data_IF_646590783520
#
_entry.id   IF_646590783520
#
_cell.length_a   1.000
_cell.length_b   1.000
_cell.length_c   1.000
_cell.angle_alpha   90.00
_cell.angle_beta   90.00
_cell.angle_gamma   90.00
#
_symmetry.space_group_name_H-M   'P 1'
#
loop_
_entity.id
_entity.type
_entity.pdbx_description
1 polymer ?
#
# COMPACT_ATOMS: atom_id res chain seq x y z
N UNK A 1 4.64 33.13 7.06
CA UNK A 1 4.95 32.32 5.46
C UNK A 1 3.53 31.30 4.77
N UNK A 2 3.12 31.57 4.03
CA UNK A 2 2.13 30.22 3.30
C UNK A 2 2.99 29.35 3.19
N UNK A 3 3.48 28.11 3.60
CA UNK A 3 4.14 27.26 2.76
C UNK A 3 2.90 26.16 2.15
N UNK A 4 3.23 26.73 0.88
CA UNK A 4 2.63 25.65 -0.46
C UNK A 4 2.69 24.37 -0.39
N UNK A 5 1.73 23.42 -0.84
CA UNK A 5 2.37 22.19 0.18
C UNK A 5 3.15 21.20 -1.18
N UNK A 6 3.82 20.73 -1.06
CA UNK A 6 5.22 20.71 -1.87
C UNK A 6 4.64 19.24 -3.03
N UNK A 7 4.67 19.35 -3.98
CA UNK A 7 3.97 19.01 -5.18
C UNK A 7 4.53 17.73 -5.99
N UNK A 8 3.75 16.56 -6.25
CA UNK A 8 4.40 15.09 -6.53
C UNK A 8 5.25 15.17 -7.37
N UNK A 9 5.26 16.28 -8.67
CA UNK A 9 6.66 16.46 -9.09
C UNK A 9 8.30 17.27 -8.51
N UNK A 10 7.85 17.65 -7.43
CA UNK A 10 9.38 18.39 -6.89
C UNK A 10 9.98 17.17 -6.23
N UNK A 11 9.10 16.06 -5.62
CA UNK A 11 9.14 15.45 -4.78
C UNK A 11 9.94 13.86 -5.66
N UNK A 12 9.24 14.18 -6.98
CA UNK A 12 9.86 13.00 -8.32
C UNK A 12 11.44 13.26 -8.75
N UNK A 13 11.56 14.66 -8.62
CA UNK A 13 12.67 15.48 -8.69
C UNK A 13 13.93 14.90 -7.70
N UNK A 14 13.41 15.77 -6.69
CA UNK A 14 14.00 14.81 -5.28
C UNK A 14 14.58 14.02 -5.36
N UNK A 15 14.31 12.76 -5.50
CA UNK A 15 14.73 11.16 -5.69
C UNK A 15 15.01 11.04 -6.64
N UNK A 16 15.57 11.75 -7.43
CA UNK A 16 16.29 11.42 -8.93
C UNK A 16 15.37 10.43 -10.16
N UNK A 17 13.78 10.89 -9.92
CA UNK A 17 13.10 9.97 -10.73
C UNK A 17 12.93 10.86 -12.40
N UNK A 18 12.57 12.13 -11.58
CA UNK A 18 12.20 13.39 -13.42
C UNK A 18 13.60 14.23 -12.51
N UNK A 19 13.94 14.70 -14.33
CA UNK A 19 13.97 16.09 -14.09
C UNK A 19 13.33 17.41 -14.09
N UNK A 20 14.14 18.50 -13.37
CA UNK A 20 12.99 19.26 -13.65
C UNK A 20 12.41 20.02 -14.97
N UNK A 21 12.76 19.92 -16.36
CA UNK A 21 12.66 19.65 -17.07
C UNK A 21 11.36 18.83 -17.70
N UNK A 22 11.62 17.41 -17.50
CA UNK A 22 10.91 16.55 -17.61
C UNK A 22 8.81 17.07 -16.87
N UNK A 23 9.44 17.23 -15.83
CA UNK A 23 7.89 17.96 -14.67
C UNK A 23 7.22 18.63 -15.30
N UNK A 24 8.54 19.97 -16.23
CA UNK A 24 7.52 21.15 -16.51
C UNK A 24 7.11 20.46 -17.95
N UNK A 25 7.36 19.39 -18.80
CA UNK A 25 6.49 18.68 -19.94
C UNK A 25 5.51 18.23 -19.88
N UNK A 26 5.27 17.19 -18.60
CA UNK A 26 4.36 16.28 -17.52
C UNK A 26 3.06 17.64 -17.38
N UNK A 27 3.62 19.06 -16.93
CA UNK A 27 2.46 19.69 -16.89
C UNK A 27 2.03 20.51 -17.54
N UNK A 28 2.74 20.79 -18.70
CA UNK A 28 2.07 21.47 -19.61
C UNK A 28 0.99 20.13 -20.42
N UNK A 29 2.23 19.13 -20.30
CA UNK A 29 1.04 17.66 -21.10
C UNK A 29 -0.52 17.83 -20.25
N UNK A 30 -0.33 18.42 -19.02
CA UNK A 30 -1.81 17.72 -17.98
C UNK A 30 -2.94 19.04 -18.42
N UNK A 31 -2.16 20.26 -19.14
CA UNK A 31 -2.94 21.19 -19.91
C UNK A 31 -3.60 20.69 -20.30
N UNK A 32 -3.15 20.11 -21.84
CA UNK A 32 -3.71 19.87 -23.00
C UNK A 32 -4.71 18.78 -22.78
N UNK A 33 -4.13 17.29 -22.04
CA UNK A 33 -4.61 16.26 -22.31
C UNK A 33 -5.52 16.00 -20.99
N UNK A 34 -5.52 16.43 -19.73
CA UNK A 34 -6.19 16.35 -18.63
C UNK A 34 -6.77 15.00 -17.93
N UNK A 35 -5.03 14.44 -17.65
CA UNK A 35 -4.88 13.26 -17.66
C UNK A 35 -4.49 13.77 -16.63
N UNK A 36 -4.09 12.89 -15.26
CA UNK A 36 -3.63 12.72 -14.04
C UNK A 36 -1.75 12.94 -14.22
N UNK A 37 -1.00 13.43 -13.45
CA UNK A 37 0.20 13.66 -13.33
C UNK A 37 0.99 12.36 -13.66
N UNK A 38 0.53 11.51 -12.76
CA UNK A 38 1.10 10.09 -12.76
C UNK A 38 1.05 9.52 -14.32
N UNK A 39 0.18 9.41 -14.60
CA UNK A 39 -0.06 9.20 -16.15
C UNK A 39 0.87 9.48 -16.84
N UNK A 40 0.45 10.71 -17.21
CA UNK A 40 1.20 11.34 -17.87
C UNK A 40 2.85 11.38 -17.56
N UNK A 41 3.13 11.22 -16.09
CA UNK A 41 4.92 10.77 -16.47
C UNK A 41 5.14 9.41 -16.63
N UNK A 42 3.97 8.20 -16.45
CA UNK A 42 4.52 6.84 -16.79
C UNK A 42 4.72 7.06 -18.50
N UNK A 43 3.94 7.49 -19.19
CA UNK A 43 3.59 7.56 -20.57
C UNK A 43 4.53 8.10 -21.51
N UNK A 44 5.16 9.08 -21.03
CA UNK A 44 6.49 10.16 -21.36
C UNK A 44 7.30 9.70 -20.78
N UNK A 45 7.55 9.77 -19.80
CA UNK A 45 8.93 9.17 -19.33
C UNK A 45 9.07 7.56 -18.84
N UNK A 46 8.01 6.83 -18.77
CA UNK A 46 8.63 5.56 -17.98
C UNK A 46 8.66 5.07 -16.61
N UNK A 47 8.31 6.17 -15.66
CA UNK A 47 7.92 6.46 -14.87
C UNK A 47 7.08 5.79 -13.99
N UNK A 48 7.81 5.08 -13.04
CA UNK A 48 6.96 3.55 -12.25
C UNK A 48 5.86 3.66 -11.54
N UNK A 49 4.57 3.19 -11.26
CA UNK A 49 3.51 3.09 -10.61
C UNK A 49 4.10 3.37 -9.21
N UNK A 50 5.45 2.38 -8.85
CA UNK A 50 6.28 2.18 -7.33
C UNK A 50 6.89 3.73 -7.13
N UNK A 51 7.85 4.39 -7.90
CA UNK A 51 8.49 5.61 -7.73
C UNK A 51 7.28 6.89 -7.52
N UNK A 52 5.95 6.47 -8.74
CA UNK A 52 4.60 7.95 -8.43
C UNK A 52 3.84 7.71 -7.06
N UNK A 53 3.79 6.12 -6.30
CA UNK A 53 3.27 5.71 -4.87
C UNK A 53 3.84 6.66 -3.65
N UNK A 54 5.22 6.04 -4.31
CA UNK A 54 6.79 6.54 -3.13
C UNK A 54 6.48 8.35 -2.95
N UNK A 55 6.81 8.84 -4.06
CA UNK A 55 6.12 10.26 -4.01
C UNK A 55 4.95 10.90 -3.76
N UNK A 56 4.36 10.21 -4.15
CA UNK A 56 2.81 10.33 -3.22
C UNK A 56 2.28 10.24 -1.45
N UNK A 57 2.91 8.86 -0.82
CA UNK A 57 3.22 8.65 0.19
C UNK A 57 4.05 9.76 0.56
N UNK A 58 5.35 10.37 0.37
CA UNK A 58 6.23 11.03 0.96
C UNK A 58 5.50 12.37 1.03
N UNK A 59 4.69 13.23 -0.16
CA UNK A 59 3.84 14.34 -0.04
C UNK A 59 3.29 13.91 0.91
N UNK A 60 2.08 13.10 0.88
CA UNK A 60 1.20 13.05 2.37
C UNK A 60 1.96 13.33 3.74
N UNK A 61 2.86 12.12 4.21
CA UNK A 61 3.65 12.17 5.06
C UNK A 61 4.34 13.72 5.21
N UNK A 62 4.82 14.60 4.20
CA UNK A 62 5.19 16.08 4.46
C UNK A 62 4.10 16.71 5.30
N UNK A 63 3.09 16.53 4.58
CA UNK A 63 1.50 17.57 5.03
C UNK A 63 1.07 17.10 6.32
N UNK A 64 0.88 15.66 6.44
CA UNK A 64 0.00 15.49 7.79
C UNK A 64 1.53 14.97 9.10
N UNK A 65 2.07 15.31 8.84
CA UNK A 65 3.44 14.70 9.80
C UNK A 65 2.58 13.26 10.29
N UNK A 66 3.71 12.43 11.33
CA UNK A 66 3.29 11.57 12.65
C UNK A 66 2.31 11.73 13.19
N UNK A 67 1.53 10.68 13.15
CA UNK A 67 0.91 10.46 14.47
C UNK A 67 1.41 9.75 15.55
N UNK A 68 1.22 10.21 16.97
CA UNK A 68 1.53 9.51 18.21
C UNK A 68 0.28 8.36 18.82
N UNK A 69 0.38 7.23 18.53
CA UNK A 69 -0.92 6.75 19.07
C UNK A 69 -1.42 6.44 20.82
N UNK A 70 -0.51 6.56 21.37
CA UNK A 70 -0.78 6.87 22.03
C UNK A 70 -1.26 8.09 22.69
N UNK A 71 -1.53 9.22 22.39
CA UNK A 71 -2.50 10.19 22.41
C UNK A 71 -3.95 10.30 22.01
N UNK A 72 -3.86 8.91 21.46
CA UNK A 72 -5.43 8.93 20.86
C UNK A 72 -6.21 8.49 21.57
N UNK A 73 -7.86 8.43 21.59
CA UNK A 73 -8.60 8.12 21.70
C UNK A 73 -9.40 6.81 20.94
N UNK A 74 -9.69 6.08 20.78
CA UNK A 74 -9.70 4.92 19.61
C UNK A 74 -11.58 4.57 19.90
N UNK A 75 -12.36 5.18 19.14
CA UNK A 75 -13.63 4.76 19.00
C UNK A 75 -13.96 3.12 18.65
N UNK A 76 -14.99 2.37 19.77
CA UNK A 76 -14.89 0.88 19.37
C UNK A 76 -16.18 0.92 18.22
N UNK A 77 -16.50 1.53 17.32
CA UNK A 77 -17.69 1.55 16.43
C UNK A 77 -16.76 1.85 15.12
N UNK A 78 -15.54 2.47 15.30
CA UNK A 78 -14.78 2.58 14.07
C UNK A 78 -13.75 1.40 13.77
N UNK A 79 -13.81 0.94 15.84
CA UNK A 79 -12.76 -0.19 15.18
C UNK A 79 -13.22 -1.64 14.59
N UNK A 80 -14.95 -1.83 14.90
CA UNK A 80 -16.11 -2.58 14.35
C UNK A 80 -15.60 -2.61 12.83
N UNK A 81 -15.18 -1.75 12.16
CA UNK A 81 -15.84 -1.63 10.71
C UNK A 81 -14.80 -2.30 9.28
N UNK A 82 -13.57 -2.85 10.35
CA UNK A 82 -12.43 -3.65 9.61
C UNK A 82 -12.29 -4.99 10.33
N UNK A 83 -12.12 -5.91 9.86
CA UNK A 83 -11.81 -7.11 10.49
C UNK A 83 -10.35 -7.45 10.71
N UNK A 84 -10.25 -8.19 11.83
CA UNK A 84 -8.71 -8.56 12.26
C UNK A 84 -7.59 -8.68 11.14
N UNK A 85 -8.03 -9.68 10.58
CA UNK A 85 -7.66 -9.73 9.83
C UNK A 85 -7.19 -8.72 8.14
N UNK A 86 -8.00 -7.51 8.34
CA UNK A 86 -8.01 -6.65 7.08
C UNK A 86 -6.82 -5.89 7.90
N UNK A 87 -7.22 -5.33 9.28
CA UNK A 87 -6.06 -4.40 10.26
C UNK A 87 -4.45 -4.67 10.26
N UNK A 88 -4.42 -6.43 9.66
CA UNK A 88 -3.32 -7.32 9.87
C UNK A 88 -2.42 -6.77 8.27
N UNK A 89 -3.47 -7.54 7.61
CA UNK A 89 -3.23 -7.43 6.05
C UNK A 89 -2.84 -6.36 5.62
N UNK A 90 -3.14 -5.02 6.28
CA UNK A 90 -3.05 -3.92 5.30
C UNK A 90 -2.16 -2.48 6.20
N UNK A 91 -2.17 -3.49 7.51
CA UNK A 91 -1.37 -2.77 8.39
C UNK A 91 -1.96 -1.33 8.68
N UNK A 92 -3.46 -1.36 9.18
CA UNK A 92 -4.22 0.04 9.62
C UNK A 92 -4.93 -0.60 10.48
N UNK A 93 -5.07 0.59 11.82
CA UNK A 93 -6.28 0.82 12.53
C UNK A 93 -6.94 2.37 12.49
N UNK A 94 -8.42 1.79 12.58
CA UNK A 94 -8.92 3.10 12.91
C UNK A 94 -9.49 3.27 13.78
N UNK A 95 -9.24 4.87 13.78
CA UNK A 95 -8.68 5.85 15.50
C UNK A 95 -10.38 6.03 15.53
N UNK A 96 -11.17 6.51 15.03
CA UNK A 96 -12.41 7.50 14.66
C UNK A 96 -12.92 7.79 13.78
N UNK A 97 -13.78 8.75 14.39
CA UNK A 97 -14.43 9.43 13.23
C UNK A 97 -14.04 11.23 13.14
N UNK A 98 -13.85 12.10 12.30
CA UNK A 98 -13.74 13.14 11.99
C UNK A 98 -15.57 14.20 12.61
N UNK A 99 -15.30 15.20 12.50
CA UNK A 99 -16.57 16.06 13.13
C UNK A 99 -17.87 15.86 11.70
N UNK A 100 -16.89 15.98 10.46
CA UNK A 100 -17.74 16.03 9.67
C UNK A 100 -17.97 14.31 9.00
N UNK A 101 -17.59 13.55 9.86
CA UNK A 101 -18.52 11.97 9.62
C UNK A 101 -16.94 10.90 8.98
N UNK A 102 -16.06 11.32 8.57
CA UNK A 102 -15.23 10.68 7.77
C UNK A 102 -14.29 9.67 9.07
N UNK A 103 -13.90 8.61 8.19
CA UNK A 103 -12.93 7.80 9.11
C UNK A 103 -11.83 8.11 9.01
N UNK A 104 -11.05 8.06 10.25
CA UNK A 104 -10.14 8.56 10.68
C UNK A 104 -9.24 7.49 10.79
N UNK A 105 -8.16 6.82 10.14
CA UNK A 105 -7.31 6.15 10.46
C UNK A 105 -5.94 5.99 9.99
N UNK A 106 -5.01 4.88 11.28
CA UNK A 106 -3.94 5.20 10.81
C UNK A 106 -3.15 4.32 10.19
N UNK A 107 -2.08 4.23 9.15
CA UNK A 107 -1.27 3.84 8.85
C UNK A 107 0.10 3.78 8.77
N UNK A 108 0.98 2.45 8.46
CA UNK A 108 1.99 2.89 8.44
C UNK A 108 2.61 3.16 6.94
N UNK A 109 4.07 4.20 7.01
CA UNK A 109 4.29 4.70 5.64
C UNK A 109 4.45 3.60 4.27
N UNK A 110 5.35 2.42 4.81
CA UNK A 110 5.23 1.05 3.59
C UNK A 110 3.93 0.50 3.30
N UNK A 111 3.13 0.83 3.96
CA UNK A 111 1.51 0.51 3.49
C UNK A 111 0.64 1.55 3.27
N UNK A 112 1.06 2.32 2.95
CA UNK A 112 -0.56 3.67 3.25
C UNK A 112 -0.69 3.41 1.49
N UNK A 113 0.19 3.30 0.85
CA UNK A 113 -0.77 3.13 -1.17
C UNK A 113 -1.76 2.17 -0.40
N UNK A 114 -1.26 0.63 -0.39
CA UNK A 114 -2.38 -0.67 0.01
C UNK A 114 -3.30 -0.35 0.35
N UNK A 115 -3.20 0.24 1.66
CA UNK A 115 -3.70 0.51 3.21
C UNK A 115 -5.53 1.81 2.07
N UNK A 116 -4.67 2.65 1.27
CA UNK A 116 -5.64 3.82 0.82
C UNK A 116 -6.86 3.03 -0.30
N UNK A 117 -5.90 2.33 -0.91
CA UNK A 117 -6.44 1.37 -2.46
C UNK A 117 -7.09 0.27 -1.52
N UNK A 118 -7.33 0.07 -0.20
CA UNK A 118 -8.15 -1.27 0.35
C UNK A 118 -9.50 -0.33 0.98
N UNK A 119 -9.57 0.88 1.38
CA UNK A 119 -10.54 1.46 2.17
C UNK A 119 -11.82 2.41 0.83
N UNK A 120 -10.60 2.51 0.18
CA UNK A 120 -11.28 3.03 -1.49
C UNK A 120 -12.49 2.09 -2.17
N UNK A 121 -11.79 1.01 -2.19
CA UNK A 121 -12.75 -0.28 -2.31
C UNK A 121 -13.53 -1.18 -1.58
N UNK A 122 -13.28 -1.26 -0.24
CA UNK A 122 -14.01 -2.05 0.62
C UNK A 122 -14.64 -1.45 1.71
N UNK A 123 -14.28 0.04 2.32
CA UNK A 123 -14.91 0.79 2.93
C UNK A 123 -15.85 1.24 2.60
N UNK A 124 -17.24 1.51 2.78
CA UNK A 124 -18.30 2.39 2.41
C UNK A 124 -18.26 3.50 2.92
N UNK A 125 -17.40 4.07 3.27
CA UNK A 125 -17.40 5.48 3.30
C UNK A 125 -15.98 6.84 3.28
N UNK A 126 -15.44 7.63 3.03
CA UNK A 126 -15.26 8.25 3.15
C UNK A 126 -13.72 8.12 4.12
N UNK A 127 -12.17 7.82 4.14
CA UNK A 127 -11.31 7.73 4.77
C UNK A 127 -10.23 8.34 4.61
N UNK A 128 -9.95 9.22 5.60
CA UNK A 128 -8.73 9.50 5.39
C UNK A 128 -7.67 8.88 6.51
N UNK A 129 -6.59 9.39 6.81
CA UNK A 129 -5.17 8.89 6.80
C UNK A 129 -4.29 9.42 7.57
N UNK A 130 -3.69 8.74 8.58
CA UNK A 130 -2.58 9.40 9.60
C UNK A 130 -1.20 8.41 9.39
N UNK A 131 -0.03 8.92 9.35
CA UNK A 131 0.96 7.83 9.32
C UNK A 131 1.01 7.83 10.64
N UNK A 132 1.31 6.42 10.96
CA UNK A 132 1.96 6.77 12.24
C UNK A 132 3.59 5.92 12.43
N UNK A 133 4.33 5.57 12.98
CA UNK A 133 5.30 4.77 13.64
C UNK A 133 4.89 2.89 13.51
N UNK A 134 5.91 2.41 12.54
CA UNK A 134 5.36 0.98 12.11
C UNK A 134 5.40 0.29 13.67
N UNK A 135 6.62 0.24 14.35
CA UNK A 135 6.52 -0.46 15.89
C UNK A 135 5.21 0.12 16.66
N UNK A 136 5.34 1.10 16.65
CA UNK A 136 3.67 1.94 17.36
C UNK A 136 2.51 1.20 16.74
N UNK A 137 2.25 1.67 15.59
CA UNK A 137 0.82 0.85 14.62
C UNK A 137 0.87 -0.65 15.02
N UNK A 138 2.03 -2.26 15.17
CA UNK A 138 1.61 -3.43 15.50
C UNK A 138 1.81 -3.21 16.83
N UNK A 139 1.58 -2.36 18.06
CA UNK A 139 1.56 -2.30 19.11
C UNK A 139 -0.36 -2.31 19.64
N UNK A 140 -0.55 -1.15 18.88
CA UNK A 140 -2.03 -1.07 18.98
C UNK A 140 -2.69 -2.19 18.47
N UNK A 141 -2.34 -2.83 17.45
CA UNK A 141 -3.14 -3.92 16.41
C UNK A 141 -2.85 -5.10 16.98
N UNK A 142 -1.47 -5.27 17.85
CA UNK A 142 -1.87 -6.22 19.19
C UNK A 142 -3.34 -6.25 20.28
N UNK A 143 -2.95 -5.25 20.84
CA UNK A 143 -4.05 -4.83 21.86
C UNK A 143 -5.46 -4.66 21.25
N UNK A 144 -5.67 -4.03 19.86
CA UNK A 144 -7.48 -3.92 19.49
C UNK A 144 -7.73 -4.71 18.69
N UNK A 145 -6.71 -5.89 18.02
CA UNK A 145 -6.96 -6.57 16.88
C UNK A 145 -6.09 -7.92 17.42
N UNK A 146 -5.80 -8.66 18.61
CA UNK A 146 -5.21 -9.85 19.04
C UNK A 146 -4.87 -11.12 17.87
N UNK A 147 -4.31 -11.17 17.12
CA UNK A 147 -3.90 -12.43 16.68
C UNK A 147 -4.21 -13.94 17.66
N UNK A 148 -5.00 -15.06 17.29
CA UNK A 148 -4.64 -15.83 17.95
C UNK A 148 -3.21 -16.50 17.86
N UNK A 149 -2.12 -17.04 18.90
CA UNK A 149 -1.20 -17.79 18.22
C UNK A 149 -1.54 -18.72 17.32
N UNK A 150 -0.80 -18.68 15.88
CA UNK A 150 -0.92 -19.60 14.95
C UNK A 150 0.09 -21.03 15.94
N UNK A 151 -0.64 -21.84 16.67
CA UNK A 151 -0.19 -23.08 17.16
C UNK A 151 0.79 -23.30 15.58
N UNK A 152 1.87 -24.17 16.60
CA UNK A 152 2.80 -24.68 15.75
C UNK A 152 2.06 -25.85 14.55
N UNK A 153 1.16 -26.25 15.19
CA UNK A 153 0.59 -27.48 13.83
C UNK A 153 0.03 -26.85 12.96
N UNK A 154 -0.39 -25.52 12.72
CA UNK A 154 -0.63 -24.59 11.78
C UNK A 154 0.58 -24.41 10.92
N UNK A 155 1.52 -23.94 11.24
CA UNK A 155 2.30 -23.12 10.92
C UNK A 155 3.28 -24.98 10.25
N UNK A 156 3.07 -26.00 11.03
CA UNK A 156 3.84 -27.30 10.20
C UNK A 156 2.88 -27.73 8.77
N UNK A 157 2.03 -27.46 8.89
CA UNK A 157 1.25 -27.71 7.67
C UNK A 157 1.21 -27.31 6.85
N UNK A 158 1.65 -25.96 6.93
CA UNK A 158 1.76 -25.02 6.27
C UNK A 158 3.30 -25.22 5.28
N UNK A 159 4.22 -25.64 5.88
CA UNK A 159 5.13 -25.96 5.54
C UNK A 159 5.14 -27.32 4.42
N UNK A 160 4.60 -28.09 5.23
CA UNK A 160 3.86 -29.71 4.59
C UNK A 160 3.87 -29.73 3.51
N UNK A 161 2.46 -28.62 2.84
CA UNK A 161 1.55 -28.08 2.55
C UNK A 161 2.90 -27.83 0.75
N UNK A 162 3.21 -26.58 1.43
CA UNK A 162 4.42 -26.16 0.42
C UNK A 162 5.72 -26.64 -0.34
N UNK A 163 6.33 -27.64 0.77
CA UNK A 163 7.34 -28.93 0.86
C UNK A 163 6.50 -29.96 -0.42
N UNK A 164 5.72 -30.30 -0.08
CA UNK A 164 4.59 -31.05 -1.16
C UNK A 164 4.82 -30.65 -2.46
N UNK A 165 5.10 -29.29 -2.60
CA UNK A 165 5.12 -28.98 -4.55
C UNK A 165 6.45 -29.53 -5.21
N UNK A 166 7.50 -29.91 -4.45
CA UNK A 166 8.90 -30.31 -4.80
C UNK A 166 8.88 -31.05 -5.25
N UNK A 167 7.72 -32.39 -5.34
CA UNK A 167 8.28 -33.51 -5.76
C UNK A 167 6.67 -33.53 -7.29
N UNK A 168 7.10 -33.11 -8.25
CA UNK A 168 6.51 -33.17 -9.44
C UNK A 168 7.90 -34.33 -9.77
N UNK A 169 7.27 -35.58 -10.43
CA UNK A 169 8.43 -36.53 -10.89
C UNK A 169 9.22 -35.99 -12.44
N UNK A 170 10.41 -35.14 -12.31
CA UNK A 170 10.72 -34.84 -13.43
C UNK A 170 11.00 -36.60 -14.40
N UNK A 171 10.35 -36.78 -15.27
CA UNK A 171 10.76 -38.04 -16.35
C UNK A 171 11.30 -37.14 -17.06
N UNK A 172 12.42 -36.78 -17.12
CA UNK A 172 13.36 -37.21 -17.99
C UNK A 172 13.15 -38.16 -18.39
N UNK A 173 13.05 -38.28 -19.60
CA UNK A 173 13.10 -39.45 -20.69
C UNK A 173 11.80 -39.72 -21.38
N UNK A 174 10.80 -39.16 -22.29
CA UNK A 174 10.30 -39.06 -23.44
C UNK A 174 10.87 -38.44 -24.36
N UNK A 175 11.68 -39.23 -25.13
CA UNK A 175 12.53 -39.00 -26.38
C UNK A 175 11.26 -38.09 -28.07
N UNK A 176 11.19 -36.82 -27.35
CA UNK A 176 10.82 -35.91 -28.26
C UNK A 176 10.84 -36.09 -29.89
N UNK A 177 12.01 -37.18 -30.38
CA UNK A 177 11.53 -36.84 -31.86
C UNK A 177 11.28 -38.44 -32.68
N UNK A 178 10.14 -38.83 -31.53
CA UNK A 178 9.84 -40.46 -32.23
C UNK A 178 7.77 -39.78 -32.40
N UNK A 179 7.91 -38.57 -31.94
CA UNK A 179 6.10 -38.50 -31.62
C UNK A 179 5.82 -37.38 -32.92
N UNK A 180 6.84 -37.03 -34.16
CA UNK A 180 6.58 -36.12 -35.03
C UNK A 180 7.36 -37.22 -36.61
N UNK A 181 7.44 -38.46 -36.45
CA UNK A 181 7.48 -39.27 -37.96
C UNK A 181 6.50 -39.82 -38.37
N UNK A 182 5.27 -39.39 -37.45
CA UNK A 182 3.95 -40.14 -37.85
C UNK A 182 2.71 -39.20 -38.09
N UNK A 183 2.74 -38.04 -38.58
CA UNK A 183 1.85 -36.91 -39.10
C UNK A 183 2.13 -36.67 -40.14
#
# INVERSE_FOLDING_TARGET
MSQSPIRIGQILVENGVLTEQQVFEVVQAQKTQQLPFGVLAEQMFDVTLQSIEAAWIEQYHRFTGTIDLSEQKFDAEALKLISRRQAWQFEILPIGFEPSGELLMAASSTRLARAVTFATNRINRVAYFRVAESAQLRMFLREHYPMPEVSQKIIERARDMADGFETWPHDEDADLNELLKSA
#
